data_IF_098315543100
#
_entry.id   IF_098315543100
#
_cell.length_a   1.000
_cell.length_b   1.000
_cell.length_c   1.000
_cell.angle_alpha   90.00
_cell.angle_beta   90.00
_cell.angle_gamma   90.00
#
_symmetry.space_group_name_H-M   'P 1'
#
loop_
_entity.id
_entity.type
_entity.pdbx_description
1 polymer ?
#
# COMPACT_ATOMS: atom_id res chain seq x y z
N UNK A 1 -12.17 -3.70 8.41
CA UNK A 1 -12.81 -2.76 7.06
C UNK A 1 -13.94 -1.99 7.85
N UNK A 2 -14.07 -1.12 9.12
CA UNK A 2 -14.69 -0.42 9.94
C UNK A 2 -15.63 1.04 9.16
N UNK A 3 -15.34 1.64 8.25
CA UNK A 3 -15.51 2.99 8.05
C UNK A 3 -15.03 3.25 6.82
N UNK A 4 -15.50 2.34 5.56
CA UNK A 4 -15.57 3.09 4.24
C UNK A 4 -17.01 3.33 3.88
N UNK A 5 -16.98 4.67 3.17
CA UNK A 5 -18.52 5.37 2.94
C UNK A 5 -18.79 4.79 1.96
N UNK A 6 -17.87 4.05 1.31
CA UNK A 6 -18.55 2.74 -0.41
C UNK A 6 -18.53 1.41 -0.24
N UNK A 7 -19.63 0.79 -0.14
CA UNK A 7 -19.63 -0.57 0.03
C UNK A 7 -19.37 -0.84 -1.55
N UNK A 8 -17.95 -1.87 -1.65
CA UNK A 8 -17.46 -2.85 -2.83
C UNK A 8 -18.40 -4.07 -2.38
N UNK A 9 -19.30 -4.89 -3.70
CA UNK A 9 -20.02 -5.69 -3.34
C UNK A 9 -18.84 -6.94 -3.84
N UNK A 10 -17.70 -7.20 -4.30
CA UNK A 10 -16.93 -7.93 -4.52
C UNK A 10 -15.71 -7.70 -4.29
N UNK A 11 -15.12 -8.01 -2.90
CA UNK A 11 -13.61 -7.69 -2.60
C UNK A 11 -12.82 -7.91 -2.79
N UNK A 12 -13.07 -9.80 -3.25
CA UNK A 12 -12.17 -10.40 -3.92
C UNK A 12 -10.92 -9.68 -5.07
N UNK A 13 -12.18 -9.10 -6.12
CA UNK A 13 -11.79 -8.22 -7.30
C UNK A 13 -10.76 -7.21 -6.63
N UNK A 14 -11.41 -6.55 -5.66
CA UNK A 14 -11.21 -5.27 -5.52
C UNK A 14 -9.42 -5.11 -5.13
N UNK A 15 -9.47 -6.72 -4.38
CA UNK A 15 -8.29 -7.39 -3.62
C UNK A 15 -7.11 -7.69 -4.74
N UNK A 16 -7.90 -8.15 -5.82
CA UNK A 16 -6.60 -8.46 -7.08
C UNK A 16 -6.59 -7.05 -7.75
N UNK A 17 -7.41 -6.20 -7.94
CA UNK A 17 -6.93 -4.41 -8.02
C UNK A 17 -5.69 -4.08 -7.11
N UNK A 18 -6.00 -3.84 -5.98
CA UNK A 18 -5.21 -3.40 -5.22
C UNK A 18 -3.76 -3.89 -5.02
N UNK A 19 -3.39 -4.92 -4.96
CA UNK A 19 -2.62 -6.06 -5.15
C UNK A 19 -1.79 -5.90 -6.81
N UNK A 20 -2.42 -5.56 -7.29
CA UNK A 20 -1.61 -5.23 -9.17
C UNK A 20 -1.08 -3.50 -8.70
N UNK A 21 -1.74 -3.11 -8.37
CA UNK A 21 -0.91 -1.66 -8.17
C UNK A 21 -0.09 -1.54 -7.48
N UNK A 22 0.34 -2.23 -6.33
CA UNK A 22 1.04 -2.55 -5.01
C UNK A 22 2.34 -3.05 -5.56
N UNK A 23 2.10 -4.19 -6.78
CA UNK A 23 3.00 -4.79 -7.36
C UNK A 23 3.72 -3.57 -8.55
N UNK A 24 3.35 -3.28 -9.24
CA UNK A 24 4.06 -1.59 -10.35
C UNK A 24 4.39 -0.87 -9.47
N UNK A 25 4.16 -0.06 -8.13
CA UNK A 25 4.60 0.11 -7.36
C UNK A 25 6.00 0.04 -6.54
N UNK A 26 5.79 -1.30 -6.61
CA UNK A 26 7.41 -1.73 -5.84
C UNK A 26 8.32 -1.89 -7.17
N UNK A 27 7.59 -2.32 -8.42
CA UNK A 27 8.98 -2.40 -9.50
C UNK A 27 9.49 -1.08 -9.56
N UNK A 28 8.19 0.27 -9.27
CA UNK A 28 8.77 1.74 -10.29
C UNK A 28 9.84 2.04 -8.66
N UNK A 29 9.64 1.57 -7.82
CA UNK A 29 10.25 2.09 -6.61
C UNK A 29 11.59 1.20 -6.27
N UNK A 30 11.84 0.08 -6.99
CA UNK A 30 13.06 -0.47 -7.44
C UNK A 30 13.98 0.13 -8.50
N UNK A 31 13.32 0.96 -9.38
CA UNK A 31 13.47 0.96 -10.78
C UNK A 31 14.57 2.69 -10.14
N UNK A 32 13.64 3.10 -9.90
CA UNK A 32 13.51 4.66 -9.27
C UNK A 32 14.48 5.06 -8.08
N UNK A 33 14.46 3.50 -6.75
CA UNK A 33 15.30 4.14 -5.98
C UNK A 33 17.28 3.76 -5.97
N UNK A 34 17.71 3.72 -5.80
CA UNK A 34 19.32 3.64 -5.41
C UNK A 34 19.56 2.28 -5.34
N UNK A 35 20.64 1.53 -5.75
CA UNK A 35 20.90 0.46 -5.51
C UNK A 35 20.79 0.07 -3.84
N UNK A 36 20.21 -0.97 -3.22
CA UNK A 36 19.85 -1.27 -1.62
C UNK A 36 18.45 -0.74 -1.48
N UNK A 37 17.44 0.24 -1.76
CA UNK A 37 16.51 1.06 -1.44
C UNK A 37 15.31 -0.21 -0.84
N UNK A 38 15.55 0.27 0.53
CA UNK A 38 14.28 -1.51 1.18
C UNK A 38 12.64 -0.86 0.79
N UNK A 39 12.64 -1.42 -0.46
CA UNK A 39 11.05 -1.96 -0.77
C UNK A 39 10.31 -0.07 -0.98
N UNK A 40 8.98 -0.66 -1.11
CA UNK A 40 7.78 0.64 -0.93
C UNK A 40 7.31 0.67 0.47
N UNK A 41 7.10 1.40 0.74
CA UNK A 41 6.91 1.71 2.23
C UNK A 41 5.24 2.49 2.35
N UNK A 42 5.44 3.61 1.86
CA UNK A 42 3.94 4.33 2.10
C UNK A 42 3.88 5.58 0.74
N UNK A 43 2.84 5.33 0.70
CA UNK A 43 2.31 6.96 -0.29
C UNK A 43 1.45 7.96 -0.15
N UNK A 44 1.24 8.84 -0.25
CA UNK A 44 0.36 9.62 0.39
C UNK A 44 -0.68 10.62 -0.82
N UNK A 45 -1.69 10.71 -0.71
CA UNK A 45 -2.85 11.11 -2.00
C UNK A 45 -3.31 12.18 -1.20
N UNK A 46 -4.45 13.32 -1.49
CA UNK A 46 -4.96 14.28 -0.60
C UNK A 46 -5.90 13.70 -0.22
N UNK A 47 -6.24 11.96 0.06
CA UNK A 47 -7.85 12.02 0.43
C UNK A 47 -7.35 10.73 1.52
N UNK A 48 -5.95 10.18 1.31
CA UNK A 48 -5.94 9.05 2.36
C UNK A 48 -3.91 8.70 2.02
N UNK A 49 -3.92 7.93 2.99
CA UNK A 49 -2.08 7.63 3.16
C UNK A 49 -2.37 5.78 2.75
N UNK A 50 -1.57 5.50 2.11
CA UNK A 50 -1.43 3.98 1.99
C UNK A 50 -0.17 3.70 2.81
N UNK A 51 -0.07 2.66 3.98
CA UNK A 51 1.11 2.27 4.45
C UNK A 51 1.03 0.17 4.30
N UNK A 52 2.36 0.21 3.72
CA UNK A 52 2.66 -1.16 2.92
C UNK A 52 3.82 -1.45 3.90
N UNK A 53 3.52 -2.69 4.56
CA UNK A 53 4.31 -3.36 5.67
C UNK A 53 4.99 -4.59 4.74
N UNK A 54 6.11 -5.30 4.49
CA UNK A 54 6.16 -6.14 3.87
C UNK A 54 7.33 -7.07 5.26
N UNK A 55 6.91 -8.63 5.24
CA UNK A 55 7.46 -9.34 6.23
C UNK A 55 8.51 -10.45 5.16
N UNK A 56 9.80 -10.42 6.34
CA UNK A 56 10.84 -11.38 5.52
C UNK A 56 10.04 -12.27 5.20
N UNK A 57 8.93 -12.68 5.88
CA UNK A 57 8.25 -14.13 5.27
C UNK A 57 7.28 -13.67 4.27
N UNK A 58 7.13 -13.10 3.62
CA UNK A 58 6.35 -12.48 1.91
C UNK A 58 4.94 -12.06 2.88
N UNK A 59 4.75 -12.09 3.81
CA UNK A 59 3.47 -11.99 3.93
C UNK A 59 3.20 -9.95 4.15
N UNK A 60 2.44 -9.36 3.42
CA UNK A 60 2.07 -7.83 3.06
C UNK A 60 1.06 -7.76 3.50
N UNK A 61 0.88 -6.58 4.45
CA UNK A 61 0.18 -5.53 5.30
C UNK A 61 -0.15 -4.47 4.33
N UNK A 62 -1.40 -4.10 4.01
CA UNK A 62 -1.39 -3.03 3.42
C UNK A 62 -2.98 -2.06 4.17
N UNK A 63 -2.42 -0.83 5.02
CA UNK A 63 -3.31 0.06 5.39
C UNK A 63 -3.84 1.39 5.02
N UNK A 64 -4.60 1.57 4.88
CA UNK A 64 -5.72 3.23 4.41
C UNK A 64 -5.79 3.86 5.81
N UNK A 65 -4.92 4.84 5.77
CA UNK A 65 -5.17 5.73 7.28
C UNK A 65 -5.52 7.03 6.41
N UNK A 66 -5.93 8.14 7.56
CA UNK A 66 -5.79 10.01 7.00
C UNK A 66 -4.11 9.66 6.80
N UNK A 67 -4.08 10.82 6.12
CA UNK A 67 -2.69 11.64 5.38
C UNK A 67 -2.03 12.18 6.31
N UNK A 68 -2.39 12.35 7.71
CA UNK A 68 -1.76 12.98 8.62
C UNK A 68 -0.99 12.31 9.42
N UNK A 69 -1.32 11.01 9.38
CA UNK A 69 -0.93 9.61 10.07
C UNK A 69 0.21 9.55 9.91
N UNK A 70 0.98 9.70 10.89
CA UNK A 70 2.90 9.50 10.69
C UNK A 70 2.94 7.93 9.81
N UNK A 71 4.13 7.75 9.44
CA UNK A 71 4.77 6.64 8.93
C UNK A 71 5.65 5.37 10.44
N UNK A 72 5.59 4.48 10.35
CA UNK A 72 6.32 3.61 11.32
C UNK A 72 7.40 3.64 10.99
N UNK A 73 8.30 4.46 11.69
CA UNK A 73 9.78 4.53 11.90
C UNK A 73 10.15 2.68 11.98
#
# INVERSE_FOLDING_TARGET
EWNRTRQCENIAEETKYVSGVLLTLNSLAQQLGPAGTKGFLSYTTPQYKLHSFETPTGFRFVLTTDPKVPDQQ
#
